data_IF_442464158894
#
_entry.id   IF_442464158894
#
_cell.length_a   1.000
_cell.length_b   1.000
_cell.length_c   1.000
_cell.angle_alpha   90.00
_cell.angle_beta   90.00
_cell.angle_gamma   90.00
#
_symmetry.space_group_name_H-M   'P 1'
#
loop_
_entity.id
_entity.type
_entity.pdbx_description
1 polymer ?
#
# COMPACT_ATOMS: atom_id res chain seq x y z
N UNK A 1 -1.14 -4.10 -2.57
CA UNK A 1 0.06 -3.68 -2.98
C UNK A 1 1.02 -2.79 -2.82
N UNK A 2 2.44 -2.73 -2.49
CA UNK A 2 3.18 -1.79 -2.31
C UNK A 2 4.22 -1.33 -3.87
N UNK A 3 4.12 -0.76 -4.42
CA UNK A 3 5.10 -0.39 -5.64
C UNK A 3 6.48 0.38 -5.32
N UNK A 4 7.05 -0.05 -5.95
CA UNK A 4 8.84 0.61 -5.96
C UNK A 4 9.49 0.69 -7.21
N UNK A 5 9.50 1.94 -7.86
CA UNK A 5 10.36 1.29 -9.09
C UNK A 5 12.28 1.42 -8.79
N UNK A 6 12.67 0.05 -9.45
CA UNK A 6 14.14 -0.12 -9.54
C UNK A 6 14.69 1.35 -9.98
N UNK A 7 16.04 1.84 -9.61
CA UNK A 7 17.21 2.71 -10.15
C UNK A 7 18.20 2.10 -11.19
N UNK A 8 18.19 0.34 -11.25
CA UNK A 8 19.36 -0.24 -12.43
C UNK A 8 18.32 -1.35 -13.01
N UNK A 9 18.61 -1.21 -14.54
CA UNK A 9 18.04 -2.69 -14.52
C UNK A 9 18.72 -3.85 -13.76
N UNK A 10 18.26 -4.46 -13.72
CA UNK A 10 18.09 -6.23 -12.59
C UNK A 10 19.23 -6.99 -13.85
N UNK A 11 20.36 -7.31 -13.34
CA UNK A 11 21.04 -8.61 -14.18
C UNK A 11 20.55 -9.28 -13.30
N UNK A 12 20.12 -10.51 -13.80
CA UNK A 12 19.95 -11.78 -13.69
C UNK A 12 20.07 -12.39 -11.90
N UNK A 13 21.57 -11.73 -11.71
CA UNK A 13 22.04 -12.28 -10.48
C UNK A 13 21.89 -10.91 -9.13
N UNK A 14 21.32 -10.44 -9.56
CA UNK A 14 21.34 -9.10 -8.38
C UNK A 14 20.86 -9.61 -7.08
N UNK A 15 21.33 -9.18 -5.93
CA UNK A 15 20.58 -9.54 -4.58
C UNK A 15 19.58 -8.94 -4.57
N UNK A 16 18.35 -9.78 -4.19
CA UNK A 16 16.97 -9.26 -3.62
C UNK A 16 16.99 -8.40 -2.46
N UNK A 17 16.86 -6.96 -2.27
CA UNK A 17 16.68 -6.18 -1.29
C UNK A 17 15.49 -6.08 -0.39
N UNK A 18 15.48 -7.36 -0.22
CA UNK A 18 13.92 -7.47 0.94
C UNK A 18 14.56 -7.40 2.07
N UNK A 19 15.54 -6.65 2.50
CA UNK A 19 16.01 -6.68 3.87
C UNK A 19 16.57 -5.28 4.60
N UNK A 20 16.27 -4.76 3.90
CA UNK A 20 16.75 -3.01 4.37
C UNK A 20 16.18 -1.91 4.01
N UNK A 21 14.96 -1.77 3.97
CA UNK A 21 14.46 -0.73 4.04
C UNK A 21 12.58 -0.69 3.95
N UNK A 22 12.46 -1.72 5.14
CA UNK A 22 11.60 -1.34 5.96
C UNK A 22 11.31 0.02 7.04
N UNK A 23 11.48 0.87 6.98
CA UNK A 23 10.91 1.97 7.87
C UNK A 23 10.01 1.57 8.38
N UNK A 24 10.14 1.75 9.74
CA UNK A 24 9.21 0.99 11.05
C UNK A 24 7.37 1.08 10.99
N UNK A 25 7.07 1.49 9.96
CA UNK A 25 5.48 1.78 10.17
C UNK A 25 5.38 1.32 8.47
N UNK A 26 5.89 0.74 7.81
CA UNK A 26 5.31 0.01 6.37
C UNK A 26 4.26 -1.19 6.74
N UNK A 27 2.67 -1.53 6.09
CA UNK A 27 1.91 -2.20 6.37
C UNK A 27 2.84 -3.27 5.77
N UNK A 28 2.59 -4.72 6.42
CA UNK A 28 3.09 -5.94 6.12
C UNK A 28 2.25 -6.67 4.62
N UNK A 29 3.24 -5.74 3.52
CA UNK A 29 2.00 -5.54 2.14
C UNK A 29 3.42 -5.80 1.13
N UNK A 30 3.37 -7.06 0.08
CA UNK A 30 3.92 -7.68 -0.54
C UNK A 30 4.68 -6.42 -1.49
N UNK A 31 5.77 -6.27 -1.43
CA UNK A 31 6.72 -5.38 -2.13
C UNK A 31 6.85 -5.56 -3.60
N UNK A 32 6.09 -5.05 -4.80
CA UNK A 32 6.35 -5.35 -5.70
C UNK A 32 7.45 -4.47 -6.13
N UNK A 33 8.34 -4.86 -6.72
CA UNK A 33 9.19 -3.89 -8.27
C UNK A 33 9.06 -3.86 -8.94
N UNK A 34 8.73 -2.60 -9.85
CA UNK A 34 8.98 -2.15 -11.03
C UNK A 34 9.53 -1.83 -11.79
N UNK A 35 10.48 -2.43 -12.93
CA UNK A 35 11.41 -2.38 -13.59
C UNK A 35 11.71 -0.84 -14.22
N UNK A 36 12.40 -0.41 -14.52
CA UNK A 36 12.49 1.32 -15.12
C UNK A 36 11.77 1.11 -16.04
N UNK A 37 11.75 0.69 -17.27
CA UNK A 37 10.91 1.03 -18.24
C UNK A 37 9.26 0.37 -18.43
N UNK A 38 8.91 -0.23 -17.22
CA UNK A 38 7.60 -0.94 -16.88
C UNK A 38 6.78 0.37 -16.60
N UNK A 39 5.31 -0.07 -17.03
CA UNK A 39 4.12 0.87 -16.95
C UNK A 39 3.93 1.93 -15.65
N UNK A 40 3.63 2.99 -15.22
CA UNK A 40 3.33 3.00 -13.86
C UNK A 40 2.10 2.13 -13.54
N UNK A 41 2.07 2.10 -11.93
CA UNK A 41 0.78 1.10 -11.42
C UNK A 41 -0.21 1.80 -11.27
N UNK A 42 -0.58 3.59 -11.91
CA UNK A 42 -1.45 4.18 -12.12
C UNK A 42 -1.07 5.07 -12.90
N UNK A 43 -2.66 5.62 -13.33
CA UNK A 43 -2.41 6.92 -15.02
C UNK A 43 -1.63 8.28 -14.31
N UNK A 44 -2.50 8.29 -12.77
CA UNK A 44 -2.14 9.91 -12.60
C UNK A 44 -0.45 10.55 -12.35
N UNK A 45 0.69 8.96 -12.45
CA UNK A 45 1.79 9.63 -12.65
C UNK A 45 2.54 8.20 -12.26
N UNK A 46 3.60 8.57 -12.67
CA UNK A 46 4.88 7.67 -12.41
C UNK A 46 5.85 7.94 -11.34
N UNK A 47 5.99 6.28 -10.96
CA UNK A 47 6.98 6.91 -9.71
C UNK A 47 8.78 6.74 -10.25
N UNK A 48 8.85 7.51 -9.42
CA UNK A 48 10.09 8.05 -10.05
C UNK A 48 10.95 7.04 -9.46
N UNK A 49 12.44 6.77 -10.23
CA UNK A 49 13.42 5.33 -9.26
C UNK A 49 14.24 5.50 -8.51
N UNK A 50 13.91 7.06 -7.83
CA UNK A 50 14.16 6.91 -5.81
C UNK A 50 13.43 7.64 -5.69
N UNK A 51 11.93 7.40 -6.16
CA UNK A 51 10.76 7.72 -5.43
C UNK A 51 10.39 7.30 -4.43
N UNK A 52 9.48 7.17 -2.90
CA UNK A 52 9.27 7.49 -2.07
C UNK A 52 8.15 5.85 -2.76
N UNK A 53 8.27 4.94 -2.28
CA UNK A 53 7.00 3.22 -2.49
C UNK A 53 5.86 4.25 -2.70
N UNK A 54 4.77 4.00 -3.21
CA UNK A 54 3.10 4.12 -3.45
C UNK A 54 2.66 2.68 -2.33
N UNK A 55 1.67 2.81 -1.51
CA UNK A 55 1.24 1.24 -1.48
C UNK A 55 -0.37 1.79 -2.10
N UNK A 56 -0.32 0.94 -3.16
CA UNK A 56 -2.08 0.99 -4.17
C UNK A 56 -3.04 -0.11 -3.58
N UNK A 57 -4.37 0.02 -3.33
CA UNK A 57 -5.82 -0.63 -3.25
C UNK A 57 -5.60 -0.95 -4.88
N UNK A 58 -6.15 -2.23 -4.78
CA UNK A 58 -6.26 -2.94 -6.39
C UNK A 58 -7.80 -3.77 -6.35
N UNK A 59 -8.71 -3.50 -7.44
CA UNK A 59 -9.59 -4.46 -7.65
C UNK A 59 -10.01 -4.15 -8.85
N UNK A 60 -11.01 -5.48 -9.24
CA UNK A 60 -11.34 -5.64 -10.68
C UNK A 60 -12.56 -4.10 -10.85
N UNK A 61 -12.38 -3.80 -9.93
CA UNK A 61 -13.22 -2.26 -10.30
C UNK A 61 -12.64 -1.08 -10.49
N UNK A 62 -11.16 -0.82 -9.45
CA UNK A 62 -10.80 0.23 -9.40
C UNK A 62 -9.37 -0.02 -8.81
N UNK A 63 -8.22 1.07 -9.22
CA UNK A 63 -7.21 0.97 -8.49
C UNK A 63 -6.67 2.30 -8.11
N UNK A 64 -6.68 2.54 -6.55
CA UNK A 64 -6.40 4.20 -6.20
C UNK A 64 -5.01 4.04 -4.89
N UNK A 65 -4.34 4.85 -4.77
CA UNK A 65 -3.05 5.14 -3.98
C UNK A 65 -3.58 4.87 -3.10
N UNK A 66 -3.25 4.23 -1.42
CA UNK A 66 -3.57 3.99 -0.68
C UNK A 66 -2.24 4.48 0.86
N UNK A 67 -3.15 4.63 1.51
CA UNK A 67 -2.24 5.17 3.33
C UNK A 67 -2.84 4.04 4.45
N UNK A 68 -1.95 3.35 4.89
CA UNK A 68 -2.00 2.70 6.02
C UNK A 68 -1.83 4.15 7.64
N UNK A 69 -3.06 3.78 8.19
CA UNK A 69 -2.58 4.68 9.85
C UNK A 69 -3.17 4.18 10.64
N UNK A 70 -2.95 4.29 12.03
CA UNK A 70 -3.19 3.79 13.03
C UNK A 70 -4.20 4.53 13.73
N UNK A 71 -5.50 3.91 13.58
CA UNK A 71 -6.48 4.68 14.81
C UNK A 71 -6.54 5.42 15.95
N UNK A 72 -7.37 6.57 16.09
CA UNK A 72 -7.16 6.86 17.20
C UNK A 72 -7.73 6.38 18.46
N UNK A 73 -6.76 6.03 19.51
CA UNK A 73 -6.83 5.23 20.72
C UNK A 73 -8.09 5.31 21.02
N UNK A 74 -9.06 6.70 21.06
CA UNK A 74 -10.73 6.87 21.23
C UNK A 74 -11.74 6.39 20.27
N UNK A 75 -11.24 5.69 19.21
CA UNK A 75 -12.45 5.35 18.15
C UNK A 75 -12.28 3.45 18.22
N UNK A 76 -13.61 3.30 18.38
CA UNK A 76 -13.77 1.74 18.46
C UNK A 76 -15.05 1.60 17.73
N UNK A 77 -15.05 0.23 16.39
CA UNK A 77 -15.88 -0.11 15.77
C UNK A 77 -16.71 -0.57 16.74
N UNK A 78 -18.68 0.05 16.24
CA UNK A 78 -19.76 -0.50 16.90
C UNK A 78 -20.85 -1.52 15.84
N UNK A 79 -20.71 -2.46 16.33
CA UNK A 79 -21.52 -3.72 14.82
C UNK A 79 -22.74 -3.85 15.77
N UNK A 80 -23.81 -3.61 15.19
CA UNK A 80 -25.30 -3.67 15.32
C UNK A 80 -25.73 -5.07 14.44
N UNK A 81 -26.16 -6.25 15.36
CA UNK A 81 -26.69 -7.05 14.53
C UNK A 81 -27.82 -7.71 15.31
N UNK A 82 -28.90 -8.11 14.97
CA UNK A 82 -29.79 -8.78 15.46
C UNK A 82 -30.24 -8.15 16.72
N UNK A 83 -30.36 -6.77 16.99
CA UNK A 83 -30.54 -5.90 17.91
C UNK A 83 -29.54 -6.12 19.12
N UNK A 84 -28.29 -6.81 18.80
CA UNK A 84 -27.37 -6.86 20.14
C UNK A 84 -26.16 -5.74 19.36
N UNK A 85 -25.63 -4.92 20.43
CA UNK A 85 -24.03 -4.26 20.14
C UNK A 85 -22.66 -5.04 20.71
N UNK A 86 -22.14 -5.20 19.38
CA UNK A 86 -20.87 -5.33 19.79
C UNK A 86 -19.65 -4.56 19.39
N UNK A 87 -18.32 -4.29 20.33
CA UNK A 87 -17.32 -3.32 20.58
C UNK A 87 -16.08 -3.57 20.14
N UNK A 88 -15.34 -3.82 19.11
CA UNK A 88 -14.38 -4.05 18.52
C UNK A 88 -13.19 -3.28 18.56
N UNK A 89 -11.94 -3.51 19.00
CA UNK A 89 -10.70 -2.50 18.77
C UNK A 89 -10.23 -2.36 17.13
N UNK A 90 -9.89 -1.46 16.56
CA UNK A 90 -9.60 -1.38 15.11
C UNK A 90 -8.22 -1.41 15.33
N UNK A 91 -8.02 -2.18 14.58
CA UNK A 91 -6.40 -2.88 14.17
C UNK A 91 -5.70 -1.64 13.41
N UNK A 92 -6.15 -1.41 12.25
CA UNK A 92 -5.56 -0.67 11.03
C UNK A 92 -6.89 0.41 10.66
N UNK A 93 -6.62 1.46 9.99
CA UNK A 93 -7.13 2.24 9.03
C UNK A 93 -6.92 2.38 7.80
N UNK A 94 -6.98 2.80 6.09
CA UNK A 94 -6.74 2.90 5.26
C UNK A 94 -7.33 4.21 4.73
N UNK A 95 -6.57 5.21 4.56
CA UNK A 95 -6.72 6.19 3.42
C UNK A 95 -6.65 6.05 2.33
N UNK A 96 -7.67 6.00 1.24
CA UNK A 96 -8.18 5.55 -0.05
C UNK A 96 -8.06 6.93 -0.49
N UNK A 97 -6.68 7.35 -1.53
CA UNK A 97 -6.49 8.25 -2.16
C UNK A 97 -7.33 8.38 -3.54
N UNK A 98 -7.35 9.56 -4.80
CA UNK A 98 -8.21 9.28 -5.83
C UNK A 98 -8.61 7.84 -6.35
N UNK A 99 -9.41 7.24 -7.35
CA UNK A 99 -9.55 6.21 -7.70
C UNK A 99 -9.44 6.45 -9.06
N UNK A 100 -8.84 5.51 -10.12
CA UNK A 100 -8.86 5.02 -11.16
C UNK A 100 -9.78 3.85 -11.54
N UNK A 101 -11.10 4.43 -12.30
CA UNK A 101 -11.81 3.00 -12.88
C UNK A 101 -11.18 2.03 -13.45
#
# INVERSE_FOLDING_TARGET
>A
ITYARRKKRATADGPNPSENSAGLNAPKTDIMHLAKDDAPPLYAGDLPPDGTPISIVESTLYAAPCQSASPASTDFLVVVKDNQYYVREIDEVVAIGATEP
#
